data_IF_541199469634
#
_entry.id   IF_541199469634
#
_cell.length_a   1.000
_cell.length_b   1.000
_cell.length_c   1.000
_cell.angle_alpha   90.00
_cell.angle_beta   90.00
_cell.angle_gamma   90.00
#
_symmetry.space_group_name_H-M   'P 1'
#
loop_
_entity.id
_entity.type
_entity.pdbx_description
1 polymer ?
#
# COMPACT_ATOMS: atom_id res chain seq x y z
N UNK A 1 8.94 13.72 18.26
CA UNK A 1 9.64 13.51 16.41
C UNK A 1 9.93 11.93 16.62
N UNK A 2 9.90 11.28 15.15
CA UNK A 2 10.22 9.55 16.02
C UNK A 2 12.02 10.16 15.42
N UNK A 3 12.52 9.11 15.89
CA UNK A 3 13.54 9.13 15.66
C UNK A 3 14.53 9.27 14.41
N UNK A 4 15.11 9.83 14.06
CA UNK A 4 15.79 10.17 12.70
C UNK A 4 16.96 8.94 12.97
N UNK A 5 17.42 8.37 13.66
CA UNK A 5 18.69 7.70 13.31
C UNK A 5 17.94 6.42 14.12
N UNK A 6 19.02 5.33 13.38
CA UNK A 6 18.52 3.80 13.56
C UNK A 6 18.55 3.38 15.51
N UNK A 7 18.48 2.97 15.84
CA UNK A 7 18.85 2.18 17.53
C UNK A 7 20.78 1.62 16.90
N UNK A 8 21.68 2.11 18.00
CA UNK A 8 23.05 1.84 17.67
C UNK A 8 22.97 0.66 17.75
N UNK A 9 22.21 -0.47 17.88
CA UNK A 9 23.09 -1.78 17.62
C UNK A 9 21.96 -2.15 16.47
N UNK A 10 21.32 -1.60 15.59
CA UNK A 10 20.65 -2.40 14.75
C UNK A 10 21.63 -2.19 13.70
N UNK A 11 22.08 -3.39 13.01
CA UNK A 11 22.79 -3.87 11.57
C UNK A 11 22.06 -4.06 10.55
N UNK A 12 20.33 -3.81 10.96
CA UNK A 12 19.71 -3.88 9.40
C UNK A 12 18.19 -2.87 9.93
N UNK A 13 17.25 -1.84 9.66
CA UNK A 13 16.43 -1.24 9.57
C UNK A 13 15.89 -0.89 8.35
N UNK A 14 14.51 -0.11 8.54
CA UNK A 14 13.91 0.13 7.65
C UNK A 14 13.81 1.80 7.98
N UNK A 15 14.31 2.64 6.55
CA UNK A 15 13.56 3.77 7.27
C UNK A 15 12.11 3.97 5.97
N UNK A 16 11.09 4.99 7.05
CA UNK A 16 10.42 5.07 6.22
C UNK A 16 9.66 7.13 6.23
N UNK A 17 10.13 7.61 5.13
CA UNK A 17 10.67 8.90 4.74
C UNK A 17 8.71 9.61 5.16
N UNK A 18 8.47 10.23 5.98
CA UNK A 18 7.36 10.89 5.79
C UNK A 18 6.87 12.31 5.44
N UNK A 19 8.18 12.78 5.20
CA UNK A 19 7.93 14.01 3.77
C UNK A 19 7.80 13.91 2.62
N UNK A 20 8.08 12.80 1.63
CA UNK A 20 8.12 11.89 0.76
C UNK A 20 6.69 11.94 0.75
N UNK A 21 5.98 11.06 1.98
CA UNK A 21 4.71 10.23 2.46
C UNK A 21 3.68 11.64 1.82
N UNK A 22 4.17 12.66 3.03
CA UNK A 22 2.86 13.65 2.61
C UNK A 22 3.27 14.23 1.33
N UNK A 23 4.42 14.83 0.41
CA UNK A 23 4.61 15.12 -0.85
C UNK A 23 3.73 14.32 -1.87
N UNK A 24 3.61 13.15 -1.68
CA UNK A 24 2.94 11.58 -2.18
C UNK A 24 1.02 12.19 -2.13
N UNK A 25 0.61 12.60 -0.74
CA UNK A 25 -0.31 12.81 -0.93
C UNK A 25 -1.02 13.75 -1.66
N UNK A 26 -0.12 15.59 -1.22
CA UNK A 26 -0.28 16.66 -1.93
C UNK A 26 -0.05 15.91 -3.55
N UNK A 27 1.08 15.30 -3.78
CA UNK A 27 0.50 15.24 -5.35
C UNK A 27 -0.63 14.57 -6.05
N UNK A 28 -1.24 13.64 -5.54
CA UNK A 28 -2.68 12.70 -5.61
C UNK A 28 -3.91 13.62 -5.66
N UNK A 29 -3.90 14.53 -4.59
CA UNK A 29 -4.62 15.91 -3.94
C UNK A 29 -4.80 16.56 -5.51
N UNK A 30 -3.39 17.18 -5.72
CA UNK A 30 -3.45 17.83 -6.51
C UNK A 30 -3.93 17.33 -8.03
N UNK A 31 -3.71 16.15 -8.47
CA UNK A 31 -3.61 15.35 -9.70
C UNK A 31 -5.24 15.68 -9.56
N UNK A 32 -5.66 14.83 -8.47
CA UNK A 32 -7.56 14.72 -8.67
C UNK A 32 -8.43 15.94 -8.43
N UNK A 33 -7.89 16.60 -7.76
CA UNK A 33 -8.67 18.63 -7.83
C UNK A 33 -8.86 18.76 -9.33
N UNK A 34 -8.81 18.30 -10.35
CA UNK A 34 -8.89 18.39 -11.45
C UNK A 34 -8.64 20.37 -12.11
N UNK A 35 -9.23 20.83 -13.46
CA UNK A 35 -9.21 22.09 -13.91
C UNK A 35 -10.62 22.56 -13.89
N UNK A 36 -11.80 22.20 -13.44
CA UNK A 36 -13.32 21.80 -13.32
C UNK A 36 -13.66 23.30 -11.98
N UNK A 37 -13.83 24.05 -12.00
CA UNK A 37 -14.41 25.11 -11.28
C UNK A 37 -15.55 24.82 -10.24
N UNK A 38 -16.06 23.80 -10.61
CA UNK A 38 -17.64 23.59 -9.81
C UNK A 38 -17.80 22.17 -9.65
N UNK A 39 -17.19 21.35 -9.88
CA UNK A 39 -16.89 20.14 -9.37
C UNK A 39 -15.83 19.63 -7.63
N UNK A 40 -16.42 19.36 -6.73
CA UNK A 40 -16.03 19.30 -5.62
C UNK A 40 -14.93 17.99 -5.17
N UNK A 41 -13.79 18.99 -5.04
CA UNK A 41 -12.78 17.37 -5.44
C UNK A 41 -13.07 16.58 -4.58
N UNK A 42 -12.43 15.06 -5.07
CA UNK A 42 -12.76 13.57 -4.36
C UNK A 42 -12.25 13.67 -2.92
N UNK A 43 -12.76 12.71 -2.19
CA UNK A 43 -12.17 12.45 -0.71
C UNK A 43 -10.95 11.46 -1.17
N UNK A 44 -10.10 11.75 -0.62
CA UNK A 44 -8.61 10.76 -0.35
C UNK A 44 -8.69 9.79 0.49
N UNK A 45 -9.59 8.63 0.00
CA UNK A 45 -9.03 7.41 1.53
C UNK A 45 -7.87 6.41 1.06
N UNK A 46 -6.60 7.07 1.92
CA UNK A 46 -5.48 6.25 2.41
C UNK A 46 -5.03 4.67 2.81
N UNK A 47 -5.10 3.99 2.02
CA UNK A 47 -4.86 2.57 2.26
C UNK A 47 -4.20 2.41 3.39
N UNK A 48 -4.45 1.89 4.36
CA UNK A 48 -3.31 1.64 5.25
C UNK A 48 -3.26 0.05 5.87
N UNK A 49 -3.65 -0.73 5.39
CA UNK A 49 -3.73 -2.02 5.99
C UNK A 49 -2.76 -3.21 5.65
N UNK A 50 -2.65 -4.11 6.39
CA UNK A 50 -1.38 -4.76 6.69
C UNK A 50 -0.37 -4.14 7.27
N UNK A 51 -0.60 -3.42 8.24
CA UNK A 51 0.36 -2.32 9.22
C UNK A 51 0.70 -1.40 7.86
N UNK A 52 -0.26 -0.53 7.27
CA UNK A 52 0.70 0.07 6.05
C UNK A 52 1.48 -0.38 5.35
N UNK A 53 1.16 -1.54 4.78
CA UNK A 53 1.92 -2.67 3.84
C UNK A 53 3.37 -2.79 4.68
N UNK A 54 3.17 -2.78 6.45
CA UNK A 54 4.35 -3.90 7.06
C UNK A 54 5.41 -2.24 7.47
N UNK A 55 4.76 -0.74 7.04
CA UNK A 55 5.63 0.27 7.66
C UNK A 55 5.15 1.08 8.55
N UNK A 56 3.94 0.63 9.13
CA UNK A 56 3.54 1.42 10.89
C UNK A 56 2.80 2.16 10.69
N UNK A 57 1.60 1.12 10.48
CA UNK A 57 -0.16 1.88 10.24
C UNK A 57 -0.67 2.80 10.93
N UNK A 58 -0.46 3.56 12.15
CA UNK A 58 -0.50 4.67 13.45
C UNK A 58 0.38 5.71 12.67
N UNK A 59 1.71 5.34 12.41
CA UNK A 59 2.62 6.39 11.82
C UNK A 59 2.34 7.38 10.60
N UNK A 60 1.65 6.41 9.79
CA UNK A 60 2.23 6.37 8.23
C UNK A 60 0.15 6.85 8.23
N UNK A 61 -0.76 6.17 8.77
CA UNK A 61 -2.04 7.46 9.18
C UNK A 61 -2.46 8.63 9.48
N UNK A 62 -1.92 8.75 10.61
CA UNK A 62 -1.76 9.89 11.25
C UNK A 62 -1.11 11.17 10.32
N UNK A 63 0.04 10.78 9.07
CA UNK A 63 0.66 11.65 8.29
C UNK A 63 -0.11 11.66 6.88
N UNK A 64 -0.79 10.67 6.94
CA UNK A 64 -1.96 10.87 5.70
C UNK A 64 -3.43 11.71 6.07
N UNK A 65 -3.52 11.70 7.40
CA UNK A 65 -4.82 12.53 7.70
C UNK A 65 -4.33 14.04 7.69
N UNK A 66 -3.13 14.13 8.34
CA UNK A 66 -2.90 15.47 8.39
C UNK A 66 -2.12 16.32 7.13
N UNK A 67 -1.95 15.35 6.21
CA UNK A 67 -1.82 16.47 4.90
C UNK A 67 -2.88 16.13 3.70
N UNK A 68 -4.38 15.44 4.35
CA UNK A 68 -5.46 16.05 3.61
C UNK A 68 -6.19 14.65 3.04
N UNK A 69 -5.47 13.18 3.10
CA UNK A 69 -6.68 12.30 3.69
C UNK A 69 -7.76 12.08 4.58
N UNK A 70 -9.19 12.63 3.40
CA UNK A 70 -10.12 12.07 4.37
C UNK A 70 -11.18 11.13 4.97
N UNK A 71 -9.86 9.86 4.82
CA UNK A 71 -10.47 9.04 5.07
C UNK A 71 -9.69 7.62 5.11
N UNK A 72 -9.48 6.67 5.77
CA UNK A 72 -8.75 5.84 5.80
C UNK A 72 -9.59 4.59 5.63
N UNK A 73 -8.39 3.57 5.06
CA UNK A 73 -9.20 2.00 5.19
C UNK A 73 -8.04 0.68 5.35
N UNK A 74 -8.34 -0.05 5.57
CA UNK A 74 -8.25 -1.22 6.44
C UNK A 74 -8.66 -2.53 5.93
N UNK A 75 -7.94 -3.75 5.98
CA UNK A 75 -8.72 -4.96 5.53
C UNK A 75 -9.63 -5.45 6.34
N UNK A 76 -9.18 -5.31 7.87
CA UNK A 76 -10.12 -6.50 9.12
C UNK A 76 -10.48 -5.37 10.17
N UNK A 77 -11.50 -6.11 11.16
CA UNK A 77 -11.73 -5.10 11.91
C UNK A 77 -10.50 -5.00 13.09
N UNK A 78 -9.79 -5.97 13.54
CA UNK A 78 -8.02 -5.80 14.50
C UNK A 78 -7.80 -4.67 14.03
N UNK A 79 -7.57 -4.62 12.76
CA UNK A 79 -6.45 -3.15 12.28
C UNK A 79 -7.11 -2.04 12.47
N UNK A 80 -8.25 -1.63 12.49
CA UNK A 80 -8.89 -0.30 12.80
C UNK A 80 -8.79 -0.22 13.95
N UNK A 81 -9.18 -1.23 15.49
CA UNK A 81 -8.92 -1.41 16.37
C UNK A 81 -7.66 -0.49 16.89
N UNK A 82 -6.43 -1.27 16.23
CA UNK A 82 -5.21 -0.60 15.76
C UNK A 82 -5.07 0.61 16.07
N UNK A 83 -5.52 1.21 15.12
CA UNK A 83 -5.86 2.89 14.57
C UNK A 83 -6.34 3.47 15.90
N UNK A 84 -7.92 2.94 16.23
CA UNK A 84 -8.20 3.84 17.00
C UNK A 84 -7.54 3.71 18.46
N UNK A 85 -7.17 2.22 18.60
CA UNK A 85 -6.34 2.10 19.92
C UNK A 85 -4.63 3.46 19.69
N UNK A 86 -4.48 3.82 18.84
CA UNK A 86 -3.33 4.40 18.52
C UNK A 86 -3.47 6.09 18.89
N UNK A 87 -4.96 6.48 19.08
CA UNK A 87 -5.50 7.57 19.31
C UNK A 87 -5.53 8.80 17.99
N UNK A 88 -5.16 8.13 16.90
CA UNK A 88 -6.49 8.87 15.65
C UNK A 88 -7.29 9.28 15.82
N UNK A 89 -6.97 10.49 15.17
CA UNK A 89 -8.39 11.25 15.32
C UNK A 89 -9.88 10.74 13.95
N UNK A 90 -10.01 9.43 14.61
CA UNK A 90 -10.98 8.79 13.83
C UNK A 90 -12.62 8.94 14.61
N UNK A 91 -13.32 9.49 13.42
CA UNK A 91 -14.89 9.94 13.62
C UNK A 91 -15.10 10.57 12.12
N UNK A 92 -16.05 11.45 12.45
CA UNK A 92 -16.86 11.76 11.06
C UNK A 92 -16.59 12.35 10.26
N UNK A 93 -15.18 13.34 10.32
CA UNK A 93 -14.41 13.84 9.64
C UNK A 93 -13.16 13.08 8.76
N UNK A 94 -12.67 12.21 9.45
CA UNK A 94 -12.10 11.04 8.72
C UNK A 94 -12.17 9.55 9.23
N UNK A 95 -13.26 9.01 8.78
CA UNK A 95 -13.46 7.51 9.30
C UNK A 95 -12.83 6.94 8.85
N UNK A 96 -12.44 5.18 9.45
CA UNK A 96 -12.18 4.12 9.13
C UNK A 96 -13.04 3.50 8.58
N UNK A 97 -12.61 3.13 7.38
CA UNK A 97 -13.68 2.13 6.32
C UNK A 97 -12.79 0.34 6.20
N UNK A 98 -13.21 -0.43 6.81
CA UNK A 98 -13.36 -2.01 6.72
C UNK A 98 -14.01 -2.68 5.87
N UNK A 99 -12.73 -3.34 5.04
CA UNK A 99 -13.00 -3.83 3.43
C UNK A 99 -13.41 -5.26 3.65
N UNK A 100 -12.97 -6.07 4.80
CA UNK A 100 -14.09 -7.34 4.70
C UNK A 100 -15.43 -7.55 4.72
N UNK A 101 -15.93 -8.41 4.85
CA UNK A 101 -17.02 -8.47 5.40
C UNK A 101 -17.41 -8.63 6.77
N UNK A 102 -18.04 -7.50 7.78
CA UNK A 102 -18.08 -7.89 9.08
C UNK A 102 -19.61 -7.70 9.09
N UNK A 103 -20.06 -9.05 10.19
CA UNK A 103 -21.61 -9.44 10.08
C UNK A 103 -22.31 -9.03 11.45
N UNK A 104 -21.24 -8.79 12.35
CA UNK A 104 -22.04 -8.33 13.67
C UNK A 104 -21.14 -6.90 14.15
N UNK A 105 -21.31 -6.52 15.15
CA UNK A 105 -20.36 -5.58 16.60
C UNK A 105 -21.54 -5.32 17.95
N UNK A 106 -20.68 -5.18 18.18
CA UNK A 106 -20.84 -5.29 20.28
C UNK A 106 -20.48 -4.32 20.88
N UNK A 107 -21.15 -3.93 21.85
CA UNK A 107 -20.96 -2.84 22.73
C UNK A 107 -19.22 -3.12 23.03
N UNK A 108 -19.11 -4.47 23.08
CA UNK A 108 -17.46 -4.68 23.79
C UNK A 108 -16.31 -4.59 22.77
N UNK A 109 -16.76 -4.53 21.59
CA UNK A 109 -15.92 -4.53 20.67
C UNK A 109 -15.32 -3.20 20.80
N UNK A 110 -13.78 -2.88 20.69
CA UNK A 110 -13.34 -1.98 20.64
C UNK A 110 -13.41 -1.09 19.37
N UNK A 111 -13.92 -1.18 18.27
CA UNK A 111 -14.87 -0.31 17.43
C UNK A 111 -16.24 0.14 17.59
N UNK A 112 -16.48 0.11 18.58
CA UNK A 112 -18.04 0.48 19.32
C UNK A 112 -18.14 2.19 19.58
N UNK A 113 -17.07 2.65 20.02
CA UNK A 113 -16.39 3.83 20.11
C UNK A 113 -16.25 4.89 18.93
N UNK A 114 -15.70 4.09 17.96
CA UNK A 114 -15.81 4.69 16.66
C UNK A 114 -16.88 4.42 15.71
N UNK A 115 -17.32 3.56 15.83
CA UNK A 115 -19.03 3.62 15.41
C UNK A 115 -20.11 4.43 15.96
N UNK A 116 -20.16 4.57 17.11
CA UNK A 116 -21.06 5.75 17.54
C UNK A 116 -20.45 7.34 17.23
N UNK A 117 -19.16 7.26 17.11
CA UNK A 117 -18.63 8.67 16.63
C UNK A 117 -18.83 8.68 15.21
N UNK A 118 -19.43 7.90 14.24
CA UNK A 118 -19.60 7.89 13.11
C UNK A 118 -18.58 7.73 12.01
N UNK A 119 -17.37 7.32 13.23
CA UNK A 119 -15.89 6.99 12.66
C UNK A 119 -15.88 5.73 12.05
N UNK A 120 -16.59 4.71 12.09
CA UNK A 120 -16.64 3.74 11.70
C UNK A 120 -17.57 3.44 10.38
N UNK A 121 -16.71 3.17 9.23
CA UNK A 121 -17.58 2.25 7.99
C UNK A 121 -17.21 1.12 7.88
N UNK A 122 -18.42 0.37 7.53
CA UNK A 122 -18.18 -1.20 6.78
C UNK A 122 -18.56 -0.96 5.58
N UNK A 123 -18.11 -2.06 4.56
CA UNK A 123 -18.61 -2.65 3.23
C UNK A 123 -19.43 -4.00 3.41
N UNK A 124 -20.88 -3.62 2.35
CA UNK A 124 -21.60 -4.26 2.27
C UNK A 124 -21.96 -5.54 1.17
N UNK A 125 -21.17 -6.46 1.35
CA UNK A 125 -21.41 -7.27 0.38
C UNK A 125 -22.37 -8.33 -0.34
N UNK A 126 -23.34 -8.47 0.69
CA UNK A 126 -24.15 -9.77 0.42
C UNK A 126 -25.50 -8.84 1.15
N UNK A 127 -26.77 -9.06 0.60
CA UNK A 127 -28.62 -9.52 1.41
C UNK A 127 -28.24 -9.91 2.98
N UNK A 128 -27.63 -10.74 3.20
CA UNK A 128 -27.58 -11.41 4.55
C UNK A 128 -26.69 -10.61 5.65
N UNK A 129 -25.57 -10.04 5.19
CA UNK A 129 -24.99 -8.92 5.73
C UNK A 129 -25.48 -7.70 5.90
N UNK A 130 -26.20 -7.37 4.81
CA UNK A 130 -27.23 -6.03 5.38
C UNK A 130 -28.12 -6.18 6.44
N UNK A 131 -28.97 -7.50 6.45
CA UNK A 131 -29.98 -7.76 7.38
C UNK A 131 -29.03 -7.56 9.00
N UNK A 132 -28.01 -8.41 9.11
CA UNK A 132 -27.26 -8.90 10.17
C UNK A 132 -26.74 -7.68 10.88
N UNK A 133 -26.19 -6.47 10.14
CA UNK A 133 -25.45 -5.61 10.04
C UNK A 133 -26.56 -4.74 10.79
N UNK A 134 -28.20 -4.09 9.83
CA UNK A 134 -29.06 -3.73 10.79
C UNK A 134 -29.84 -4.10 11.88
N UNK A 135 -29.89 -5.02 12.19
CA UNK A 135 -30.18 -5.95 13.08
C UNK A 135 -29.43 -5.54 14.67
N UNK A 136 -27.62 -5.61 14.38
CA UNK A 136 -27.03 -5.34 15.02
C UNK A 136 -26.99 -3.49 15.40
N UNK A 137 -27.11 -2.25 14.44
CA UNK A 137 -27.09 -1.08 14.60
C UNK A 137 -28.49 -0.81 15.40
N UNK A 138 -29.78 -1.24 15.33
CA UNK A 138 -30.98 -1.42 16.08
C UNK A 138 -30.68 -1.53 17.78
N UNK A 139 -29.85 -2.99 17.85
CA UNK A 139 -29.55 -3.44 18.91
C UNK A 139 -28.73 -2.97 19.62
N UNK A 140 -27.60 -1.83 19.49
CA UNK A 140 -26.34 -0.74 19.51
C UNK A 140 -27.45 0.83 19.59
N UNK A 141 -28.64 0.63 19.13
CA UNK A 141 -29.11 2.12 19.03
C UNK A 141 -28.07 3.40 17.90
N UNK A 142 -27.98 2.01 17.20
CA UNK A 142 -26.78 3.33 15.57
C UNK A 142 -27.37 3.30 15.09
N UNK A 143 -26.59 4.08 13.60
CA UNK A 143 -26.92 3.66 12.32
C UNK A 143 -25.39 3.41 11.43
N UNK A 144 -25.60 2.47 11.40
CA UNK A 144 -23.95 1.94 11.02
C UNK A 144 -23.96 2.37 9.45
N UNK A 145 -23.04 3.28 9.50
CA UNK A 145 -22.40 3.68 8.09
C UNK A 145 -22.07 3.01 6.97
N UNK A 146 -22.76 2.22 6.16
CA UNK A 146 -22.20 1.00 4.89
C UNK A 146 -21.83 1.18 3.48
N UNK A 147 -20.91 1.36 3.06
CA UNK A 147 -20.44 1.06 1.91
C UNK A 147 -20.86 0.07 1.01
N UNK A 148 -22.06 -0.14 0.04
CA UNK A 148 -22.44 -1.44 -0.80
C UNK A 148 -21.16 -1.28 -1.81
N UNK A 149 -20.77 -2.91 -1.83
CA UNK A 149 -19.71 -3.29 -2.99
C UNK A 149 -20.48 -3.87 -4.13
N UNK A 150 -20.03 -3.47 -5.03
CA UNK A 150 -20.73 -4.09 -6.35
C UNK A 150 -19.58 -4.87 -6.98
N UNK A 151 -19.82 -5.62 -7.72
CA UNK A 151 -19.04 -6.71 -8.51
C UNK A 151 -18.90 -6.31 -9.65
N UNK A 152 -18.17 -5.94 -10.32
CA UNK A 152 -18.30 -5.32 -12.12
C UNK A 152 -17.33 -5.75 -13.04
N UNK A 153 -16.92 -7.15 -12.49
CA UNK A 153 -16.06 -7.78 -13.43
C UNK A 153 -14.82 -8.12 -12.46
N UNK A 154 -14.53 -8.44 -10.94
CA UNK A 154 -13.68 -8.55 -10.62
C UNK A 154 -13.94 -9.99 -9.94
N UNK A 155 -14.90 -10.39 -9.59
CA UNK A 155 -15.30 -11.73 -8.98
C UNK A 155 -14.87 -12.34 -7.65
N UNK A 156 -14.34 -11.51 -7.00
CA UNK A 156 -13.75 -11.25 -5.22
C UNK A 156 -14.88 -11.13 -5.09
N UNK A 157 -15.34 -9.75 -4.16
CA UNK A 157 -16.31 -9.78 -3.52
C UNK A 157 -16.99 -8.74 -3.85
N UNK A 158 -18.52 -8.37 -3.07
CA UNK A 158 -19.41 -7.49 -3.51
C UNK A 158 -20.58 -8.20 -4.23
N UNK A 159 -21.61 -7.56 -4.11
CA UNK A 159 -23.26 -7.78 -4.73
C UNK A 159 -22.97 -8.26 -5.89
N UNK A 160 -24.00 -8.45 -7.12
CA UNK A 160 -24.40 -8.56 -8.48
C UNK A 160 -24.73 -7.35 -8.80
N UNK A 161 -24.46 -6.38 -10.15
CA UNK A 161 -25.51 -5.42 -10.43
C UNK A 161 -26.83 -5.46 -10.13
N UNK A 162 -27.43 -6.66 -10.59
CA UNK A 162 -28.85 -6.39 -10.17
C UNK A 162 -29.57 -6.98 -8.42
N UNK A 163 -28.45 -7.61 -7.94
CA UNK A 163 -29.08 -8.02 -6.56
C UNK A 163 -28.78 -6.34 -5.71
N UNK A 164 -27.77 -5.93 -6.31
CA UNK A 164 -26.82 -4.21 -5.65
C UNK A 164 -28.93 -3.44 -5.79
N UNK A 165 -29.43 -3.08 -7.46
CA UNK A 165 -30.24 -2.62 -7.58
C UNK A 165 -32.02 -3.38 -6.37
N UNK A 166 -31.70 -4.42 -6.15
CA UNK A 166 -33.02 -4.75 -5.95
C UNK A 166 -33.00 -4.80 -4.46
N UNK A 167 -31.88 -4.69 -3.88
CA UNK A 167 -31.40 -4.40 -2.45
C UNK A 167 -31.67 -2.95 -1.90
N UNK A 168 -31.15 -1.87 -2.85
CA UNK A 168 -30.90 -0.09 -2.09
C UNK A 168 -32.61 0.28 -1.98
N UNK A 169 -33.72 0.05 -2.43
CA UNK A 169 -34.98 0.54 -1.53
C UNK A 169 -35.22 -0.40 -0.38
N UNK A 170 -34.67 -1.00 -0.05
CA UNK A 170 -34.67 -1.64 1.46
C UNK A 170 -33.16 -1.61 1.81
N UNK A 171 -32.18 -1.06 1.96
CA UNK A 171 -31.23 -0.54 2.36
C UNK A 171 -31.78 0.86 2.82
N UNK A 172 -32.11 1.89 2.21
CA UNK A 172 -32.92 2.96 2.56
C UNK A 172 -33.88 2.61 3.74
N UNK A 173 -34.98 1.67 3.31
CA UNK A 173 -35.73 1.58 4.86
C UNK A 173 -35.11 0.82 6.04
N UNK A 174 -33.81 0.28 6.12
CA UNK A 174 -33.34 -0.52 7.29
C UNK A 174 -32.79 0.75 8.44
N UNK A 175 -33.12 0.70 9.33
CA UNK A 175 -33.22 1.53 10.48
C UNK A 175 -31.55 1.90 11.02
N UNK A 176 -31.23 0.60 11.55
CA UNK A 176 -29.84 0.35 12.06
C UNK A 176 -28.41 0.66 10.99
N UNK A 177 -29.08 0.74 9.87
CA UNK A 177 -27.90 1.60 8.42
C UNK A 177 -27.78 2.58 7.96
N UNK A 178 -27.01 3.26 7.42
CA UNK A 178 -27.05 4.79 6.74
C UNK A 178 -26.07 4.18 5.83
N UNK A 179 -26.37 3.90 4.23
CA UNK A 179 -25.71 4.36 2.86
C UNK A 179 -25.00 5.35 2.93
N UNK A 180 -23.74 5.31 3.26
CA UNK A 180 -22.82 5.99 2.85
C UNK A 180 -21.89 6.17 1.36
N UNK A 181 -21.67 4.69 1.33
CA UNK A 181 -21.04 4.94 -0.58
C UNK A 181 -21.71 3.68 -1.10
N UNK A 182 -21.79 3.43 -2.26
CA UNK A 182 -21.62 2.76 -3.43
C UNK A 182 -20.33 2.87 -4.39
N UNK A 183 -20.06 1.45 -4.08
CA UNK A 183 -18.35 0.94 -4.92
C UNK A 183 -18.04 0.04 -5.26
N UNK A 184 -16.78 0.16 -6.11
CA UNK A 184 -16.65 -1.14 -6.97
C UNK A 184 -15.03 -1.33 -6.81
N UNK A 185 -14.65 -2.27 -7.24
CA UNK A 185 -13.25 -2.20 -7.69
C UNK A 185 -12.63 -2.67 -8.81
N UNK A 186 -11.24 -2.43 -9.28
CA UNK A 186 -11.20 -2.51 -10.96
C UNK A 186 -10.51 -3.35 -10.77
N UNK A 187 -10.00 -4.43 -11.60
CA UNK A 187 -9.37 -5.83 -11.94
C UNK A 187 -8.02 -5.50 -12.83
N UNK A 188 -8.17 -4.43 -13.68
CA UNK A 188 -7.18 -4.06 -15.01
C UNK A 188 -6.72 -2.88 -14.65
N UNK A 189 -7.42 -1.90 -13.78
CA UNK A 189 -6.37 -0.51 -13.90
C UNK A 189 -5.11 -0.25 -14.00
N UNK A 190 -4.15 -1.28 -14.20
CA UNK A 190 -2.92 -1.22 -14.01
C UNK A 190 -2.63 -1.98 -15.65
N UNK A 191 -3.01 -2.47 -16.46
CA UNK A 191 -3.20 -2.92 -17.51
C UNK A 191 -3.43 -2.20 -18.53
N UNK A 192 -2.08 -1.52 -19.39
CA UNK A 192 -2.17 -0.93 -20.76
C UNK A 192 -2.37 -1.24 -21.77
N UNK A 193 -2.27 -2.47 -22.48
CA UNK A 193 -1.86 -3.11 -23.34
C UNK A 193 -2.57 -4.92 -22.93
N UNK A 194 -2.91 -5.19 -24.15
CA UNK A 194 -3.27 -6.87 -24.21
C UNK A 194 -5.12 -6.48 -24.30
N UNK A 195 -5.16 -8.53 -24.29
CA UNK A 195 -6.93 -8.45 -24.57
C UNK A 195 -7.97 -8.10 -23.48
N UNK A 196 -6.95 -7.46 -22.14
CA UNK A 196 -7.69 -6.82 -21.41
C UNK A 196 -7.70 -5.20 -20.91
N UNK A 197 -7.15 -4.31 -21.74
CA UNK A 197 -6.72 -3.53 -21.60
C UNK A 197 -8.13 -2.61 -21.82
N UNK A 198 -9.19 -2.66 -22.36
CA UNK A 198 -10.43 -2.39 -21.87
C UNK A 198 -11.52 -2.43 -21.17
N UNK A 199 -10.97 -3.63 -20.21
CA UNK A 199 -11.65 -4.34 -18.97
C UNK A 199 -11.69 -3.48 -18.28
N UNK A 200 -10.95 -2.44 -17.79
CA UNK A 200 -11.49 -0.94 -16.59
C UNK A 200 -12.45 -0.20 -17.03
N UNK A 201 -12.63 -0.28 -18.65
CA UNK A 201 -13.61 1.30 -19.18
C UNK A 201 -14.95 -0.03 -18.66
N UNK A 202 -14.93 -1.24 -19.31
CA UNK A 202 -16.35 -2.27 -19.06
C UNK A 202 -16.72 -2.20 -17.67
N UNK A 203 -15.90 -2.20 -16.89
CA UNK A 203 -16.26 -2.44 -15.34
C UNK A 203 -16.93 -1.06 -14.72
N UNK A 204 -16.22 0.26 -15.37
CA UNK A 204 -16.51 1.31 -15.05
C UNK A 204 -18.13 2.10 -15.71
N UNK A 205 -18.43 1.44 -16.94
CA UNK A 205 -19.63 1.27 -17.97
C UNK A 205 -20.76 0.77 -16.86
N UNK A 206 -20.63 -0.35 -16.24
CA UNK A 206 -21.22 -1.14 -15.85
C UNK A 206 -21.96 -0.37 -14.31
N UNK A 207 -20.75 0.09 -13.56
CA UNK A 207 -20.90 0.73 -12.61
C UNK A 207 -22.04 1.84 -12.94
N UNK A 208 -21.53 2.51 -13.67
CA UNK A 208 -22.40 4.01 -13.93
C UNK A 208 -23.67 3.77 -14.62
N UNK A 209 -23.86 2.43 -15.11
CA UNK A 209 -25.38 1.91 -15.69
C UNK A 209 -26.11 1.68 -14.43
N UNK A 210 -25.56 1.06 -13.21
CA UNK A 210 -25.93 1.02 -12.24
C UNK A 210 -26.44 2.54 -11.64
N UNK A 211 -25.33 2.98 -11.00
CA UNK A 211 -25.96 4.84 -10.85
C UNK A 211 -27.38 5.28 -11.52
N UNK A 212 -26.99 5.36 -13.12
CA UNK A 212 -28.07 5.82 -13.33
C UNK A 212 -29.50 4.82 -13.34
N UNK A 213 -29.57 3.86 -12.76
CA UNK A 213 -30.79 2.72 -13.03
C UNK A 213 -31.27 3.04 -11.23
N UNK A 214 -30.30 3.46 -10.67
CA UNK A 214 -30.24 3.73 -8.99
C UNK A 214 -31.63 5.35 -8.64
N UNK A 215 -30.94 5.93 -9.77
CA UNK A 215 -31.62 7.95 -9.66
C UNK A 215 -32.74 7.60 -11.47
N UNK A 216 -32.81 6.68 -12.03
CA UNK A 216 -33.90 6.73 -12.91
C UNK A 216 -35.20 7.46 -12.14
N UNK A 217 -35.86 6.74 -11.34
CA UNK A 217 -36.98 7.18 -10.74
C UNK A 217 -36.78 8.10 -9.49
N UNK A 218 -36.06 8.23 -9.12
CA UNK A 218 -35.33 9.08 -7.88
C UNK A 218 -34.05 9.79 -8.16
N UNK A 219 -33.99 10.97 -8.30
CA UNK A 219 -32.89 11.44 -8.62
C UNK A 219 -31.83 12.24 -7.70
N UNK A 220 -32.68 11.65 -6.24
CA UNK A 220 -32.07 11.97 -5.07
C UNK A 220 -31.73 10.55 -4.49
N UNK A 221 -31.76 9.72 -4.71
CA UNK A 221 -31.66 8.24 -4.41
C UNK A 221 -30.01 8.09 -3.77
N UNK A 222 -29.07 8.85 -4.61
CA UNK A 222 -27.65 9.28 -4.24
C UNK A 222 -27.19 10.32 -3.18
N UNK A 223 -28.39 11.01 -2.89
CA UNK A 223 -27.69 12.35 -2.17
C UNK A 223 -27.23 11.68 -0.86
N UNK A 224 -26.49 12.67 -0.39
CA UNK A 224 -24.84 12.21 0.30
C UNK A 224 -24.22 10.97 0.61
N UNK A 225 -24.45 10.01 -0.99
CA UNK A 225 -23.36 8.59 -0.71
C UNK A 225 -22.35 9.26 -1.84
N UNK A 226 -21.49 8.28 -1.03
CA UNK A 226 -20.19 8.50 -1.97
C UNK A 226 -19.58 7.51 -3.29
N UNK A 227 -19.55 7.64 -4.15
CA UNK A 227 -19.08 6.94 -5.33
C UNK A 227 -18.01 6.82 -5.39
N UNK A 228 -17.30 5.73 -5.54
CA UNK A 228 -15.40 4.87 -5.53
C UNK A 228 -15.29 3.80 -6.33
N UNK A 229 -14.85 4.05 -7.43
CA UNK A 229 -14.14 2.70 -8.00
C UNK A 229 -12.88 3.32 -8.12
N UNK A 230 -12.28 4.11 -7.97
CA UNK A 230 -10.82 4.75 -8.43
C UNK A 230 -9.85 3.83 -7.25
N UNK A 231 -8.59 3.24 -7.68
CA UNK A 231 -7.76 2.87 -6.83
C UNK A 231 -6.32 3.75 -7.56
N UNK A 232 -4.99 3.25 -6.82
CA UNK A 232 -4.08 3.89 -7.25
C UNK A 232 -3.69 3.98 -8.56
N UNK A 233 -3.84 3.13 -9.10
CA UNK A 233 -3.26 3.48 -10.88
C UNK A 233 -4.57 4.40 -11.63
N UNK A 234 -5.87 4.40 -11.05
CA UNK A 234 -6.91 5.13 -11.35
C UNK A 234 -6.81 6.76 -11.28
N UNK A 235 -6.22 7.19 -10.28
CA UNK A 235 -5.34 8.05 -10.22
C UNK A 235 -4.88 8.77 -11.67
N UNK A 236 -4.04 8.69 -11.93
CA UNK A 236 -2.80 9.11 -13.35
C UNK A 236 -3.63 9.19 -14.09
N UNK A 237 -4.62 8.06 -14.65
CA UNK A 237 -5.20 7.79 -15.91
C UNK A 237 -6.32 8.35 -16.41
N UNK A 238 -7.14 9.32 -15.74
CA UNK A 238 -8.56 10.11 -16.33
C UNK A 238 -8.64 11.45 -15.63
N UNK A 239 -9.32 11.68 -17.11
CA UNK A 239 -10.48 12.97 -17.42
C UNK A 239 -11.57 12.02 -17.26
N UNK A 240 -12.22 11.65 -16.28
CA UNK A 240 -13.18 10.87 -16.46
C UNK A 240 -14.80 11.95 -16.33
N UNK A 241 -15.14 12.06 -16.90
CA UNK A 241 -16.12 12.95 -16.77
C UNK A 241 -17.44 12.58 -15.76
N UNK A 242 -17.33 12.51 -14.60
CA UNK A 242 -18.93 12.01 -13.94
C UNK A 242 -19.91 12.25 -14.16
N UNK A 243 -20.86 10.72 -14.24
CA UNK A 243 -21.89 11.43 -14.94
C UNK A 243 -22.94 11.93 -14.00
N UNK A 244 -22.49 11.88 -12.60
CA UNK A 244 -23.31 13.12 -11.20
C UNK A 244 -22.96 13.78 -10.87
N UNK A 245 -22.12 15.24 -11.49
CA UNK A 245 -21.60 16.32 -10.64
C UNK A 245 -22.10 16.79 -9.02
N UNK A 246 -23.18 16.54 -9.05
CA UNK A 246 -24.11 16.45 -7.76
C UNK A 246 -23.50 15.38 -6.10
N UNK A 247 -22.59 14.72 -6.79
CA UNK A 247 -22.05 13.60 -5.78
C UNK A 247 -20.67 13.13 -5.79
N UNK A 248 -20.43 13.32 -4.23
CA UNK A 248 -18.93 13.22 -3.90
C UNK A 248 -18.42 12.02 -4.24
N UNK A 249 -16.96 11.81 -4.67
CA UNK A 249 -16.10 11.11 -5.46
C UNK A 249 -15.39 10.54 -4.04
N UNK A 250 -14.78 9.14 -4.16
CA UNK A 250 -13.75 8.92 -3.34
C UNK A 250 -13.06 8.06 -4.37
N UNK A 251 -11.46 8.50 -4.06
CA UNK A 251 -10.30 7.08 -4.77
C UNK A 251 -9.47 7.04 -3.65
N UNK A 252 -9.71 5.16 -3.43
CA UNK A 252 -8.41 4.61 -2.76
C UNK A 252 -7.33 4.33 -3.13
N UNK A 253 -6.48 5.29 -2.75
CA UNK A 253 -5.13 5.04 -3.85
C UNK A 253 -4.38 4.41 -2.18
N UNK A 254 -3.63 3.25 -3.15
CA UNK A 254 -2.73 2.30 -1.71
C UNK A 254 -1.21 2.70 -2.49
N UNK A 255 -0.89 1.67 -2.92
CA UNK A 255 0.58 1.73 -3.49
C UNK A 255 0.98 2.81 -4.03
N UNK A 256 0.45 3.44 -4.50
CA UNK A 256 -0.02 5.30 -5.23
C UNK A 256 1.16 6.23 -4.50
N UNK A 257 0.38 6.07 -2.92
CA UNK A 257 0.74 6.87 -1.69
C UNK A 257 1.90 6.87 -1.04
N UNK A 258 2.44 5.52 -1.15
CA UNK A 258 4.00 5.00 -1.11
C UNK A 258 4.83 5.10 -2.41
N UNK A 259 4.73 5.54 -2.98
CA UNK A 259 5.46 6.37 -3.88
C UNK A 259 5.70 5.00 -5.01
N UNK A 260 4.63 3.85 -5.32
CA UNK A 260 5.59 2.94 -6.29
C UNK A 260 4.52 2.99 -7.66
N UNK A 261 3.82 3.80 -8.28
CA UNK A 261 2.61 3.58 -9.43
C UNK A 261 3.22 3.12 -10.69
N UNK A 262 4.51 3.05 -11.00
CA UNK A 262 5.12 2.64 -12.44
C UNK A 262 5.15 3.92 -13.02
N UNK A 263 4.66 4.77 -12.90
CA UNK A 263 4.45 6.14 -13.64
C UNK A 263 5.43 7.32 -12.83
N UNK A 264 6.89 7.61 -13.59
CA UNK A 264 7.53 8.43 -12.99
C UNK A 264 6.65 9.95 -13.26
N UNK A 265 5.60 9.83 -14.26
CA UNK A 265 5.06 11.58 -14.12
C UNK A 265 4.15 11.67 -13.56
N UNK A 266 3.92 10.98 -12.50
CA UNK A 266 3.04 10.73 -11.18
C UNK A 266 3.51 12.02 -10.23
N UNK A 267 4.73 12.04 -10.21
CA UNK A 267 5.25 13.42 -9.37
C UNK A 267 5.16 12.33 -7.77
N UNK A 268 5.33 11.22 -7.58
CA UNK A 268 4.85 10.35 -6.53
C UNK A 268 6.48 9.67 -6.30
N UNK A 269 7.27 9.93 -4.54
CA UNK A 269 8.08 8.75 -4.52
C UNK A 269 8.29 8.19 -4.06
N UNK A 270 9.00 7.14 -3.62
CA UNK A 270 9.20 5.63 -2.74
C UNK A 270 9.84 6.12 -1.55
N UNK A 271 8.71 5.78 -0.77
CA UNK A 271 8.74 6.37 0.43
C UNK A 271 9.94 5.23 1.72
N UNK A 272 10.19 4.44 0.59
CA UNK A 272 11.05 3.21 1.94
C UNK A 272 11.86 3.02 1.27
N UNK A 273 13.29 3.10 2.66
CA UNK A 273 14.83 2.50 2.23
C UNK A 273 15.19 1.44 3.31
N UNK A 274 15.46 0.22 2.77
CA UNK A 274 16.03 -0.99 3.83
C UNK A 274 17.27 -1.01 3.82
N UNK A 275 18.29 -0.96 4.60
CA UNK A 275 19.36 -0.72 4.94
C UNK A 275 20.50 -1.81 6.09
N UNK A 276 21.38 -2.31 5.51
CA UNK A 276 21.75 -2.72 6.28
C UNK A 276 23.27 -2.68 6.28
N UNK A 277 24.45 -3.01 7.19
CA UNK A 277 25.21 -3.30 7.50
C UNK A 277 26.68 -4.40 6.88
N UNK A 278 27.89 -4.14 6.10
CA UNK A 278 28.49 -5.28 6.06
C UNK A 278 29.02 -5.47 7.43
N UNK A 279 29.35 -6.78 8.23
CA UNK A 279 29.75 -7.12 8.84
C UNK A 279 30.75 -8.30 8.92
N UNK A 280 31.23 -8.81 7.19
CA UNK A 280 32.34 -9.27 7.61
C UNK A 280 32.79 -9.23 6.17
N UNK A 281 33.84 -9.43 5.68
CA UNK A 281 34.65 -9.08 4.37
C UNK A 281 35.68 -10.33 4.24
N UNK A 282 35.71 -11.04 3.07
CA UNK A 282 36.62 -12.06 2.43
C UNK A 282 37.39 -12.06 1.23
N UNK A 283 38.67 -12.41 0.53
CA UNK A 283 38.86 -12.66 -0.04
C UNK A 283 38.62 -13.99 -0.73
N UNK A 284 38.20 -14.37 -2.09
CA UNK A 284 38.07 -16.22 -2.33
C UNK A 284 38.53 -16.00 -3.70
N UNK A 285 39.22 -17.42 -4.07
CA UNK A 285 40.06 -17.46 -5.53
C UNK A 285 38.74 -18.05 -6.23
N UNK A 286 38.89 -17.95 -7.30
CA UNK A 286 38.41 -18.15 -8.69
C UNK A 286 38.09 -19.95 -8.41
N UNK A 287 37.08 -20.13 -8.97
CA UNK A 287 36.58 -22.10 -8.92
C UNK A 287 35.74 -22.00 -7.24
N UNK A 288 35.74 -21.20 -6.39
CA UNK A 288 35.02 -21.50 -5.60
C UNK A 288 33.52 -21.36 -5.52
N UNK A 289 32.49 -22.44 -4.71
CA UNK A 289 31.08 -21.95 -4.87
C UNK A 289 30.62 -21.12 -3.82
N UNK A 290 29.74 -20.21 -3.79
CA UNK A 290 28.99 -18.96 -2.88
C UNK A 290 27.84 -19.88 -2.31
N UNK A 291 27.43 -19.98 -0.93
CA UNK A 291 26.08 -20.58 -0.79
C UNK A 291 25.70 -21.88 -0.63
N UNK A 292 24.17 -21.65 -0.23
CA UNK A 292 23.92 -23.19 0.22
C UNK A 292 23.62 -23.59 -1.75
N UNK A 293 23.83 -25.15 -1.80
CA UNK A 293 22.97 -25.45 -2.84
C UNK A 293 24.11 -25.51 -4.42
N UNK A 294 25.52 -24.31 -3.30
CA UNK A 294 26.79 -24.39 -4.69
C UNK A 294 26.01 -23.45 -6.05
N UNK A 295 24.83 -22.15 -5.78
CA UNK A 295 24.49 -22.06 -7.07
C UNK A 295 24.92 -21.11 -7.51
N UNK A 296 26.17 -20.68 -7.28
CA UNK A 296 27.04 -19.76 -7.46
C UNK A 296 28.78 -20.17 -7.26
N UNK A 297 29.87 -20.32 -8.82
CA UNK A 297 30.79 -20.04 -8.58
C UNK A 297 31.33 -18.94 -9.36
N UNK A 298 32.83 -18.71 -8.79
CA UNK A 298 32.99 -17.72 -8.73
C UNK A 298 34.37 -17.77 -10.08
N UNK A 299 33.77 -16.92 -11.25
CA UNK A 299 34.83 -16.98 -12.05
C UNK A 299 36.13 -16.42 -11.82
N UNK A 300 36.69 -15.61 -11.15
CA UNK A 300 37.86 -14.88 -10.71
C UNK A 300 38.26 -14.41 -8.71
N UNK A 301 39.10 -14.39 -8.96
CA UNK A 301 39.41 -14.27 -7.29
C UNK A 301 38.54 -12.72 -7.14
N UNK A 302 38.12 -12.93 -6.02
CA UNK A 302 36.66 -11.83 -5.43
C UNK A 302 36.88 -11.85 -3.83
N UNK A 303 36.28 -10.60 -3.65
CA UNK A 303 36.09 -9.57 -2.65
C UNK A 303 34.56 -9.86 -2.29
N UNK A 304 34.27 -10.99 -1.05
CA UNK A 304 33.02 -10.74 -1.10
C UNK A 304 32.80 -10.39 0.82
N UNK A 305 31.35 -9.88 0.39
CA UNK A 305 30.90 -9.10 2.05
C UNK A 305 29.70 -9.66 2.18
N UNK A 306 29.33 -9.87 3.65
CA UNK A 306 28.55 -10.63 4.42
C UNK A 306 28.05 -9.29 4.73
N UNK A 307 26.56 -9.69 4.78
CA UNK A 307 25.24 -8.43 5.13
C UNK A 307 24.00 -9.41 5.94
N UNK A 308 23.82 -9.00 7.30
CA UNK A 308 23.02 -9.40 8.18
C UNK A 308 21.35 -9.30 7.78
N UNK A 309 21.14 -10.18 6.56
CA UNK A 309 19.84 -9.77 6.12
C UNK A 309 19.38 -10.79 4.83
N UNK A 310 18.53 -11.69 5.19
CA UNK A 310 17.94 -12.31 4.10
C UNK A 310 16.66 -12.55 4.41
N UNK A 311 15.66 -14.01 3.90
CA UNK A 311 14.41 -14.23 3.57
C UNK A 311 13.65 -14.02 4.98
N UNK A 312 14.06 -14.26 6.18
CA UNK A 312 13.49 -14.16 7.21
C UNK A 312 13.16 -12.78 7.73
N UNK A 313 14.20 -11.95 7.09
CA UNK A 313 13.69 -10.56 7.03
C UNK A 313 13.06 -9.68 6.68
N UNK A 314 12.87 -10.86 5.15
CA UNK A 314 11.65 -9.58 3.56
C UNK A 314 12.84 -10.02 2.52
N UNK A 315 13.77 -10.53 3.02
CA UNK A 315 14.40 -10.34 1.15
C UNK A 315 14.72 -11.29 0.46
N UNK A 316 13.24 -11.26 -0.79
CA UNK A 316 13.47 -12.56 -1.15
C UNK A 316 14.19 -13.60 -1.45
N UNK A 317 14.09 -14.65 -1.60
CA UNK A 317 14.94 -16.14 -1.42
C UNK A 317 15.18 -15.73 -3.16
N UNK A 318 14.00 -15.38 -4.17
CA UNK A 318 14.09 -15.47 -5.80
C UNK A 318 15.03 -14.45 -6.03
N UNK A 319 15.42 -13.50 -5.35
CA UNK A 319 16.34 -12.60 -5.52
C UNK A 319 18.06 -13.16 -5.36
N UNK A 320 18.20 -14.29 -5.19
CA UNK A 320 19.35 -15.16 -5.40
C UNK A 320 20.19 -15.26 -7.08
N UNK A 321 21.50 -14.65 -6.56
CA UNK A 321 22.50 -14.91 -7.77
C UNK A 321 21.61 -13.59 -8.88
N UNK A 322 20.75 -12.92 -8.62
CA UNK A 322 19.97 -11.61 -9.23
C UNK A 322 19.66 -10.49 -9.06
N UNK A 323 19.70 -10.03 -7.43
CA UNK A 323 19.18 -9.29 -6.08
C UNK A 323 20.72 -7.82 -6.89
N UNK A 324 20.11 -6.71 -6.55
CA UNK A 324 20.97 -5.76 -6.65
C UNK A 324 20.66 -4.60 -5.56
N UNK A 325 22.00 -4.62 -5.02
CA UNK A 325 22.19 -3.70 -3.81
C UNK A 325 22.74 -2.62 -4.40
N UNK A 326 23.09 -1.33 -3.21
CA UNK A 326 23.41 0.39 -3.01
C UNK A 326 24.48 -0.23 -1.82
N UNK A 327 26.29 -0.21 -2.22
CA UNK A 327 26.65 0.05 -0.94
C UNK A 327 27.20 1.54 -1.16
N UNK A 328 27.54 1.96 0.35
CA UNK A 328 27.37 3.23 0.68
C UNK A 328 28.88 3.38 1.31
N UNK A 329 29.65 3.95 0.55
CA UNK A 329 31.21 4.29 1.14
C UNK A 329 31.52 4.96 2.09
N UNK A 330 30.78 6.21 1.61
CA UNK A 330 30.79 7.62 2.47
C UNK A 330 29.28 8.64 1.38
N UNK A 331 29.33 9.53 1.90
CA UNK A 331 27.99 10.62 1.75
C UNK A 331 28.09 10.80 0.26
N UNK A 332 29.31 11.06 -0.63
CA UNK A 332 29.42 10.80 -2.05
C UNK A 332 29.38 9.70 -3.01
N UNK A 333 30.41 8.54 -2.17
CA UNK A 333 30.39 7.47 -2.90
C UNK A 333 29.78 6.45 -2.69
N UNK A 334 29.08 5.85 -3.87
CA UNK A 334 28.34 4.11 -3.55
C UNK A 334 28.79 3.41 -4.83
N UNK A 335 28.53 2.57 -4.82
CA UNK A 335 28.54 1.44 -5.62
C UNK A 335 27.58 0.16 -5.72
N UNK A 336 27.10 -0.16 -6.98
CA UNK A 336 26.42 -1.61 -7.24
C UNK A 336 26.70 -2.60 -7.13
N UNK A 337 26.38 -3.44 -6.75
CA UNK A 337 27.04 -4.64 -5.99
C UNK A 337 25.66 -5.67 -6.19
N UNK A 338 26.37 -6.95 -6.74
CA UNK A 338 25.52 -7.67 -7.07
C UNK A 338 25.17 -8.83 -5.96
N UNK A 339 24.21 -9.08 -5.93
CA UNK A 339 23.83 -10.52 -4.31
C UNK A 339 24.36 -12.14 -5.10
N UNK A 340 25.18 -12.66 -4.86
CA UNK A 340 26.04 -13.62 -5.41
C UNK A 340 25.85 -14.73 -4.44
N UNK A 341 25.43 -16.08 -5.09
CA UNK A 341 24.91 -17.44 -4.17
C UNK A 341 23.47 -17.36 -3.63
N UNK A 342 22.94 -18.07 -3.17
CA UNK A 342 21.78 -18.50 -2.29
C UNK A 342 21.25 -17.34 -1.44
N UNK A 343 20.13 -16.51 -1.19
CA UNK A 343 20.02 -16.39 0.06
C UNK A 343 19.67 -16.78 1.15
N UNK A 344 20.02 -16.33 2.23
CA UNK A 344 19.81 -17.26 3.20
C UNK A 344 18.63 -16.92 4.26
N UNK A 345 18.34 -17.74 5.59
CA UNK A 345 17.08 -17.03 6.40
C UNK A 345 17.70 -15.72 6.81
N UNK A 346 19.00 -15.49 7.49
CA UNK A 346 19.75 -14.32 8.21
C UNK A 346 20.58 -13.60 7.49
N UNK A 347 20.80 -13.76 6.32
CA UNK A 347 22.04 -13.51 5.44
C UNK A 347 22.29 -13.44 4.13
N UNK A 348 22.72 -13.03 3.45
CA UNK A 348 23.26 -12.56 1.96
C UNK A 348 24.71 -12.19 1.74
N UNK A 349 25.22 -12.72 0.77
CA UNK A 349 26.42 -12.18 0.55
C UNK A 349 26.82 -11.43 -0.88
N UNK A 350 27.25 -10.17 -1.00
CA UNK A 350 27.33 -9.60 -2.29
C UNK A 350 28.90 -9.46 -2.81
N UNK A 351 28.90 -9.40 -3.77
CA UNK A 351 30.84 -8.95 -4.41
C UNK A 351 30.94 -7.99 -4.85
N UNK A 352 31.93 -7.62 -4.13
CA UNK A 352 32.44 -5.78 -4.07
C UNK A 352 33.43 -5.79 -4.55
N UNK A 353 34.23 -7.01 -5.10
CA UNK A 353 35.24 -7.09 -6.08
C UNK A 353 35.48 -5.65 -6.54
N UNK A 354 34.98 -4.99 -7.67
CA UNK A 354 34.48 -3.93 -8.53
C UNK A 354 35.30 -3.15 -7.91
N UNK A 355 34.39 -2.76 -6.64
CA UNK A 355 34.28 -1.72 -5.96
C UNK A 355 35.47 -1.40 -5.07
N UNK A 356 36.29 -2.61 -5.08
CA UNK A 356 37.21 -2.76 -3.98
C UNK A 356 38.25 -1.61 -4.95
N UNK A 357 38.82 -2.82 -5.87
CA UNK A 357 39.52 -2.52 -7.22
C UNK A 357 39.84 -1.05 -7.60
N UNK A 358 38.40 -0.53 -7.73
CA UNK A 358 38.39 0.84 -8.61
C UNK A 358 38.57 1.80 -7.92
N UNK A 359 38.02 1.39 -6.19
CA UNK A 359 38.37 2.87 -5.46
C UNK A 359 39.95 2.99 -4.75
N UNK A 360 40.72 1.48 -4.69
CA UNK A 360 42.02 0.96 -4.54
C UNK A 360 41.55 0.91 -2.63
N UNK A 361 40.75 0.31 -2.30
CA UNK A 361 40.47 0.23 -0.63
C UNK A 361 41.09 -1.04 -0.15
N UNK A 362 41.34 -1.47 0.83
CA UNK A 362 41.57 -2.55 1.68
C UNK A 362 40.51 -3.13 2.10
N UNK A 363 40.03 -4.52 1.89
CA UNK A 363 38.80 -5.01 2.05
C UNK A 363 38.38 -4.88 3.14
N UNK A 364 38.34 -4.51 4.34
CA UNK A 364 38.46 -4.29 5.45
C UNK A 364 38.05 -2.82 6.01
N UNK A 365 38.33 -2.18 4.54
CA UNK A 365 37.65 -0.73 4.86
C UNK A 365 36.01 -1.05 4.52
N UNK A 366 35.37 -1.71 4.69
CA UNK A 366 34.50 -2.07 4.19
C UNK A 366 33.55 -2.39 5.11
N UNK A 367 34.14 -2.74 6.51
CA UNK A 367 33.80 -3.38 7.61
C UNK A 367 32.62 -2.11 8.16
N UNK A 368 31.46 -2.73 8.27
CA UNK A 368 30.30 -1.39 9.12
C UNK A 368 29.66 -0.57 7.67
N UNK A 369 30.18 -0.66 6.88
CA UNK A 369 29.81 0.07 5.64
C UNK A 369 28.35 -0.15 5.60
N UNK A 370 27.16 1.13 5.05
CA UNK A 370 25.63 0.38 4.60
C UNK A 370 25.66 0.44 3.36
N UNK A 371 24.95 -1.08 3.31
CA UNK A 371 23.91 -1.31 2.07
C UNK A 371 22.71 -1.06 2.16
N UNK A 372 22.49 -0.43 0.79
CA UNK A 372 20.85 -0.52 0.80
C UNK A 372 20.37 -1.92 -0.15
N UNK A 373 19.80 -2.09 0.92
CA UNK A 373 18.74 -3.64 0.11
C UNK A 373 17.43 -3.21 -0.31
N UNK A 374 16.97 -2.32 -0.74
CA UNK A 374 16.00 -1.29 -1.10
C UNK A 374 16.64 -0.18 -0.92
N UNK A 375 16.26 0.60 -2.56
CA UNK A 375 16.54 2.09 -2.65
C UNK A 375 15.47 2.62 -2.83
N UNK A 376 15.14 3.97 -2.56
CA UNK A 376 13.87 5.18 -2.13
C UNK A 376 14.35 5.90 -3.99
N UNK A 377 15.19 5.49 -4.69
CA UNK A 377 14.89 6.46 -6.08
C UNK A 377 14.80 5.34 -7.16
N UNK A 378 13.49 5.98 -7.58
CA UNK A 378 12.60 4.68 -8.75
C UNK A 378 13.46 4.23 -9.36
N UNK A 379 14.04 5.09 -10.34
CA UNK A 379 15.24 4.23 -11.17
C UNK A 379 16.38 3.90 -10.46
N UNK A 380 16.73 3.41 -9.12
CA UNK A 380 18.10 2.70 -8.69
C UNK A 380 17.86 1.19 -8.83
N UNK A 381 18.87 0.54 -9.43
CA UNK A 381 18.97 -0.98 -9.95
C UNK A 381 18.19 -1.88 -8.34
N UNK A 382 18.13 -1.40 -7.22
CA UNK A 382 17.89 -1.73 -5.76
C UNK A 382 16.21 -1.17 -5.66
N UNK A 383 15.95 -0.80 -6.47
CA UNK A 383 14.39 0.24 -6.24
C UNK A 383 13.14 -1.46 -6.40
N UNK A 384 12.25 -0.68 -5.50
CA UNK A 384 11.39 -2.07 -5.18
C UNK A 384 10.63 -3.10 -6.28
N UNK A 385 10.18 -1.83 -7.18
CA UNK A 385 9.82 -2.03 -8.38
C UNK A 385 10.43 -3.18 -9.10
N UNK A 386 11.80 -2.85 -9.19
CA UNK A 386 13.07 -2.93 -10.12
C UNK A 386 13.28 -4.86 -9.67
N UNK A 387 13.47 -4.50 -8.45
CA UNK A 387 13.43 -6.06 -8.04
C UNK A 387 12.09 -7.02 -8.08
N UNK A 388 10.96 -6.61 -7.64
CA UNK A 388 9.95 -7.13 -7.78
C UNK A 388 10.03 -7.90 -9.13
N UNK A 389 9.85 -6.72 -10.42
CA UNK A 389 10.35 -7.43 -11.71
C UNK A 389 10.85 -8.51 -12.41
N UNK A 390 11.97 -8.33 -11.67
CA UNK A 390 13.32 -9.62 -11.51
C UNK A 390 13.03 -10.57 -11.38
N UNK A 391 11.45 -10.89 -10.14
CA UNK A 391 10.87 -12.47 -9.39
C UNK A 391 9.73 -12.73 -10.37
N UNK A 392 9.20 -11.72 -10.86
CA UNK A 392 7.81 -11.62 -11.57
C UNK A 392 7.04 -11.38 -10.39
N UNK A 393 7.18 -10.54 -9.51
CA UNK A 393 6.51 -10.10 -8.32
C UNK A 393 5.76 -8.58 -8.44
N UNK A 394 5.32 -8.40 -7.20
CA UNK A 394 4.98 -6.86 -6.74
C UNK A 394 5.08 -6.43 -5.69
N UNK A 395 5.74 -4.82 -6.06
CA UNK A 395 6.49 -4.09 -4.58
C UNK A 395 5.40 -4.03 -3.63
N UNK A 396 3.95 -4.39 -3.24
CA UNK A 396 3.17 -4.66 -2.74
C UNK A 396 3.63 -5.93 -1.60
N UNK A 397 3.83 -6.96 -2.67
CA UNK A 397 4.65 -8.38 -1.68
C UNK A 397 5.90 -7.74 -0.94
N UNK A 398 6.83 -7.00 -1.47
CA UNK A 398 7.95 -6.90 -1.09
C UNK A 398 7.86 -6.40 0.08
N UNK A 399 7.23 -5.35 -0.03
CA UNK A 399 6.85 -3.99 1.12
C UNK A 399 6.29 -5.11 2.22
N UNK A 400 4.75 -6.18 2.11
CA UNK A 400 4.15 -6.49 2.90
C UNK A 400 5.34 -7.74 3.78
N UNK A 401 6.40 -8.40 2.96
CA UNK A 401 7.52 -9.23 3.93
C UNK A 401 8.45 -9.00 5.12
N UNK A 402 8.34 -7.33 4.96
CA UNK A 402 9.92 -6.88 5.80
C UNK A 402 9.25 -7.19 7.19
N UNK A 403 10.20 -8.31 7.77
CA UNK A 403 10.04 -8.36 9.29
C UNK A 403 9.42 -7.26 9.96
N UNK A 404 8.09 -7.15 10.88
CA UNK A 404 7.98 -6.59 11.76
C UNK A 404 8.75 -5.98 12.87
N UNK A 405 9.93 -6.87 13.18
CA UNK A 405 11.15 -7.39 13.97
C UNK A 405 12.13 -5.83 13.39
N UNK A 406 12.21 -5.74 12.39
CA UNK A 406 12.94 -4.83 11.63
C UNK A 406 12.83 -3.63 12.13
N UNK A 407 13.55 -2.93 12.98
CA UNK A 407 13.32 -1.11 13.30
C UNK A 407 12.60 -0.65 12.61
N UNK A 408 11.43 0.39 12.41
CA UNK A 408 11.10 1.17 11.35
C UNK A 408 11.87 2.57 11.75
N UNK A 409 12.42 3.68 11.45
CA UNK A 409 13.24 4.92 11.41
C UNK A 409 12.22 5.95 10.41
N UNK A 410 11.38 6.60 11.15
CA UNK A 410 10.21 7.50 10.79
C UNK A 410 11.18 8.83 10.58
N UNK A 411 11.71 9.60 9.42
CA UNK A 411 12.19 10.47 9.03
C UNK A 411 11.43 11.76 8.36
N UNK A 412 11.32 12.94 8.07
CA UNK A 412 10.52 14.04 7.36
C UNK A 412 9.60 15.14 8.14
#
# INVERSE_FOLDING_TARGET
MPNADPPSDALSWVRVDLGKLAGNVAAVLQHTAGEAEDAAAPVICGVVKKNAYGLGAATVARTMQRHGCGMLAVYAPHEAEELVGAALAIGRECPVMVLMPVYTLDRRDGLYRAAAADGLHLTLHSVKQAEMLDDAGRRLGLRLPVHVHVDTGMSREGLDIDEAATLWPRLQAMRGLRVAGLMSHLATADVETGPFADFTEQQDDAFDALVARLTADDPDALRGVLLHTGNSYRVWRTERDTPTPSVRHVIRPGLGLYGYTGDPAAGVHPIVRWTSRIIRVRTQPAGRTVGYGATATLERDSVLALIPAGYGDGYPLALSNQGRVVLRIDDATSAICRVVGRVNMDQLVIDVTTTVQQLDLTPEALLGCEVDLYGDQPDAPNAINHLADRIGSHAYELLCRLNPRLPRVYVG
#
